data_IF_453441082923
#
_entry.id   IF_453441082923
#
_cell.length_a   1.000
_cell.length_b   1.000
_cell.length_c   1.000
_cell.angle_alpha   90.00
_cell.angle_beta   90.00
_cell.angle_gamma   90.00
#
_symmetry.space_group_name_H-M   'P 1'
#
loop_
_entity.id
_entity.type
_entity.pdbx_description
1 polymer ?
#
# COMPACT_ATOMS: atom_id res chain seq x y z
N UNK A 1 11.11 -0.86 -1.37
CA UNK A 1 10.40 -1.53 -0.69
C UNK A 1 9.58 -1.89 -0.81
N UNK A 2 8.29 -0.74 -1.36
CA UNK A 2 7.10 -1.42 -1.59
C UNK A 2 6.49 -2.93 -2.41
N UNK A 3 7.35 -3.10 -3.73
CA UNK A 3 7.18 -4.27 -4.27
C UNK A 3 7.84 -5.40 -3.39
N UNK A 4 8.81 -5.00 -2.05
CA UNK A 4 9.20 -6.26 -1.68
C UNK A 4 8.21 -7.16 -0.50
N UNK A 5 7.32 -5.86 0.13
CA UNK A 5 7.11 -6.19 0.89
C UNK A 5 5.42 -6.24 -0.03
N UNK A 6 4.91 -6.16 -0.85
CA UNK A 6 4.01 -7.18 -1.39
C UNK A 6 3.79 -8.36 -1.98
N UNK A 7 5.12 -8.47 -2.14
CA UNK A 7 5.46 -10.28 -2.60
C UNK A 7 5.10 -11.27 -1.12
N UNK A 8 5.87 -10.29 0.19
CA UNK A 8 5.66 -10.97 1.20
C UNK A 8 4.31 -11.03 1.67
N UNK A 9 3.77 -10.17 1.44
CA UNK A 9 1.76 -10.01 1.92
C UNK A 9 1.15 -10.97 1.07
N UNK A 10 1.77 -11.62 -0.48
CA UNK A 10 1.26 -12.92 -0.93
C UNK A 10 1.46 -13.90 -0.35
N UNK A 11 1.85 -14.53 0.51
CA UNK A 11 1.95 -15.21 1.11
C UNK A 11 1.01 -15.66 2.89
N UNK A 12 0.46 -14.60 3.09
CA UNK A 12 -0.82 -14.41 4.27
C UNK A 12 -1.77 -15.21 3.63
N UNK A 13 -2.53 -15.66 4.75
CA UNK A 13 -3.76 -16.25 4.69
C UNK A 13 -4.46 -15.83 5.52
N UNK A 14 -5.48 -16.11 5.64
CA UNK A 14 -6.79 -15.60 6.33
C UNK A 14 -6.58 -13.66 6.60
N UNK A 15 -5.90 -13.17 5.83
CA UNK A 15 -5.71 -11.40 6.39
C UNK A 15 -7.32 -10.77 5.29
N UNK A 16 -7.48 -9.52 5.81
CA UNK A 16 -7.79 -8.40 4.78
C UNK A 16 -6.57 -6.83 4.71
N UNK A 17 -5.98 -7.15 3.80
CA UNK A 17 -5.44 -5.70 3.53
C UNK A 17 -6.24 -4.82 2.96
N UNK A 18 -5.59 -3.30 3.43
CA UNK A 18 -6.18 -2.23 3.01
C UNK A 18 -4.90 -1.09 2.76
N UNK A 19 -5.31 -1.02 1.22
CA UNK A 19 -3.58 -0.52 0.87
C UNK A 19 -3.77 0.74 0.53
N UNK A 20 -3.62 1.97 1.23
CA UNK A 20 -3.62 3.73 1.77
C UNK A 20 -2.29 3.89 0.08
N UNK A 21 -2.98 4.38 -0.89
CA UNK A 21 -2.11 5.08 -1.78
C UNK A 21 -1.65 6.50 -1.03
N UNK A 22 0.24 6.60 -1.43
CA UNK A 22 0.44 7.94 -0.47
C UNK A 22 1.97 7.78 -1.25
N UNK A 23 1.37 8.73 -2.55
CA UNK A 23 2.79 9.30 -4.11
C UNK A 23 4.05 10.05 -3.58
N UNK A 24 4.77 9.32 -2.78
CA UNK A 24 5.91 10.76 -2.06
C UNK A 24 7.51 10.27 -2.62
N UNK A 25 7.52 9.00 -3.51
CA UNK A 25 8.97 8.56 -4.10
C UNK A 25 9.22 9.07 -5.60
N UNK A 26 8.04 9.93 -6.06
CA UNK A 26 8.90 10.12 -7.25
C UNK A 26 8.05 11.23 -8.03
N UNK A 27 8.02 12.16 -8.80
CA UNK A 27 7.12 13.05 -9.79
C UNK A 27 6.21 12.47 -10.17
N UNK A 28 6.35 11.54 -11.01
CA UNK A 28 4.91 10.35 -11.35
C UNK A 28 4.56 9.37 -10.66
N UNK A 29 4.75 9.52 -9.21
CA UNK A 29 4.01 8.33 -8.43
C UNK A 29 2.50 8.99 -8.02
N UNK A 30 2.05 10.13 -8.23
CA UNK A 30 0.99 11.10 -7.91
C UNK A 30 -0.09 10.57 -8.83
N UNK A 31 0.53 10.75 -10.70
CA UNK A 31 -0.92 10.07 -11.52
C UNK A 31 -0.70 8.19 -11.44
N UNK A 32 0.27 7.91 -11.18
CA UNK A 32 0.24 6.91 -11.27
C UNK A 32 -0.56 5.96 -10.24
N UNK A 33 -0.50 6.45 -8.72
CA UNK A 33 -1.70 6.62 -7.83
C UNK A 33 -3.50 6.52 -8.43
N UNK A 34 -2.94 7.83 -8.53
CA UNK A 34 -4.50 8.09 -9.27
C UNK A 34 -5.31 6.87 -10.56
N UNK A 35 -4.00 6.77 -11.56
CA UNK A 35 -4.19 5.55 -12.49
C UNK A 35 -4.79 4.05 -11.79
N UNK A 36 -4.11 4.00 -10.67
CA UNK A 36 -4.34 2.42 -9.60
C UNK A 36 -5.88 2.63 -9.17
N UNK A 37 -5.58 3.89 -8.56
CA UNK A 37 -7.64 4.46 -8.30
C UNK A 37 -8.44 4.13 -9.16
N UNK A 38 -8.35 4.95 -9.90
CA UNK A 38 -9.58 5.41 -10.88
C UNK A 38 -9.46 3.69 -11.86
N UNK A 39 -8.63 2.89 -11.80
CA UNK A 39 -9.47 1.51 -12.63
C UNK A 39 -10.19 0.97 -12.12
N UNK A 40 -11.03 0.36 -13.28
CA UNK A 40 -12.37 -0.64 -13.27
C UNK A 40 -11.76 -1.56 -12.31
N UNK A 41 -10.56 -2.10 -12.13
CA UNK A 41 -10.09 -3.52 -11.40
C UNK A 41 -8.71 -2.64 -10.44
N UNK A 42 -8.98 -1.87 -9.19
CA UNK A 42 -7.73 -1.52 -8.81
C UNK A 42 -6.97 -2.80 -8.26
N UNK A 43 -7.65 -3.65 -7.47
CA UNK A 43 -6.97 -4.14 -6.99
C UNK A 43 -5.93 -4.90 -8.19
N UNK A 44 -6.18 -5.62 -9.26
CA UNK A 44 -5.66 -5.86 -10.87
C UNK A 44 -4.30 -5.27 -11.40
N UNK A 45 -4.65 -3.79 -11.19
CA UNK A 45 -3.84 -2.92 -11.54
C UNK A 45 -2.51 -2.23 -10.63
N UNK A 46 -3.11 -2.32 -9.32
CA UNK A 46 -2.17 -2.77 -8.04
C UNK A 46 -1.38 -3.92 -8.58
N UNK A 47 -1.52 -4.79 -8.20
CA UNK A 47 -0.81 -6.53 -8.46
C UNK A 47 0.13 -6.43 -9.75
N UNK A 48 -0.28 -5.91 -10.72
CA UNK A 48 0.76 -5.87 -11.98
C UNK A 48 1.41 -5.07 -11.57
N UNK A 49 1.80 -3.40 -11.33
CA UNK A 49 2.34 -3.02 -10.82
C UNK A 49 3.83 -3.22 -9.75
N UNK A 50 2.91 -3.47 -8.57
CA UNK A 50 3.81 -3.73 -7.41
C UNK A 50 4.31 -5.56 -7.51
N UNK A 51 3.76 -6.61 -8.20
CA UNK A 51 4.58 -7.74 -8.35
C UNK A 51 5.29 -7.71 -9.64
N UNK A 52 4.24 -7.29 -10.71
CA UNK A 52 4.73 -7.71 -12.05
C UNK A 52 5.62 -6.37 -12.92
N UNK A 53 5.80 -5.29 -11.71
CA UNK A 53 6.62 -4.47 -12.78
C UNK A 53 5.38 -3.80 -13.94
N UNK A 54 4.48 -4.20 -13.93
CA UNK A 54 3.41 -3.36 -15.27
C UNK A 54 2.86 -1.85 -14.82
N UNK A 55 3.55 -0.97 -15.59
CA UNK A 55 3.08 0.57 -15.05
C UNK A 55 1.81 0.75 -15.05
N UNK A 56 0.77 1.37 -14.25
CA UNK A 56 -0.59 1.64 -14.02
C UNK A 56 -0.67 2.64 -15.37
N UNK A 57 -2.06 2.49 -16.10
CA UNK A 57 -2.33 3.25 -17.28
C UNK A 57 -3.65 3.52 -17.27
N UNK A 58 -4.18 4.57 -18.26
CA UNK A 58 -5.65 5.42 -18.34
C UNK A 58 -5.92 6.21 -17.64
N UNK A 59 -7.07 6.22 -17.42
CA UNK A 59 -7.91 7.47 -16.62
C UNK A 59 -7.12 7.95 -15.28
N UNK A 60 -7.25 9.73 -15.16
CA UNK A 60 -6.90 9.84 -13.67
C UNK A 60 -7.25 11.06 -13.26
N UNK A 61 -8.73 10.91 -13.50
CA UNK A 61 -9.28 12.12 -13.71
C UNK A 61 -10.60 12.03 -12.63
N UNK A 62 -10.95 10.58 -12.20
CA UNK A 62 -11.76 10.15 -10.81
C UNK A 62 -11.81 10.56 -9.83
N UNK A 63 -12.72 11.22 -9.09
CA UNK A 63 -12.94 11.13 -7.61
C UNK A 63 -11.87 10.15 -7.19
N UNK A 64 -11.03 10.58 -6.35
CA UNK A 64 -9.96 9.79 -5.73
C UNK A 64 -9.70 10.63 -4.41
N UNK A 65 -8.99 9.44 -3.18
CA UNK A 65 -9.13 9.92 -2.06
C UNK A 65 -7.74 10.42 -1.76
N UNK A 66 -6.41 10.41 -2.96
CA UNK A 66 -5.11 10.42 -2.70
C UNK A 66 -4.31 11.74 -1.78
N UNK A 67 -4.73 12.87 -1.95
CA UNK A 67 -5.06 13.96 -0.99
C UNK A 67 -5.38 13.57 0.46
N UNK A 68 -6.41 13.31 -0.08
CA UNK A 68 -6.81 12.59 1.77
C UNK A 68 -5.75 11.75 2.48
N UNK A 69 -5.22 10.56 1.77
CA UNK A 69 -4.34 9.80 2.16
C UNK A 69 -2.86 10.37 2.78
N UNK A 70 -2.47 11.93 1.22
CA UNK A 70 -1.34 12.41 1.89
C UNK A 70 -1.42 12.75 3.12
N UNK A 71 -2.69 13.80 3.50
CA UNK A 71 -3.00 14.28 4.75
C UNK A 71 -2.74 13.43 6.17
N UNK A 72 -3.71 11.82 5.61
CA UNK A 72 -4.08 11.33 6.95
C UNK A 72 -1.88 10.33 6.98
N UNK A 73 -1.69 10.49 6.18
CA UNK A 73 0.05 9.84 6.11
C UNK A 73 0.63 10.79 7.00
N UNK A 74 0.58 12.13 6.76
CA UNK A 74 1.21 13.21 7.36
C UNK A 74 1.25 13.67 8.93
N UNK A 75 -0.71 13.26 9.14
CA UNK A 75 -0.60 13.42 10.42
C UNK A 75 -0.49 12.23 11.61
N UNK A 76 -0.06 11.15 11.35
CA UNK A 76 0.27 9.93 11.87
C UNK A 76 2.00 9.93 11.56
N UNK A 77 2.66 11.07 10.80
CA UNK A 77 3.90 10.66 10.64
C UNK A 77 4.56 9.83 10.03
N UNK A 78 3.98 9.48 8.91
CA UNK A 78 4.51 8.61 8.51
C UNK A 78 5.39 9.28 6.96
N UNK A 79 6.94 8.93 7.90
CA UNK A 79 7.89 9.67 6.63
C UNK A 79 8.66 8.37 5.59
N UNK A 80 8.19 7.24 5.59
CA UNK A 80 8.74 6.51 4.85
C UNK A 80 7.21 5.32 4.45
N UNK A 81 7.88 4.74 3.03
CA UNK A 81 7.13 3.60 2.42
C UNK A 81 7.54 2.28 2.44
N UNK A 82 7.09 1.28 2.26
CA UNK A 82 5.75 0.66 2.94
C UNK A 82 6.06 1.30 4.69
N UNK A 83 4.24 1.38 5.35
CA UNK A 83 4.09 1.40 6.77
C UNK A 83 2.68 0.66 7.06
N UNK A 84 3.91 -0.56 7.51
CA UNK A 84 2.01 -1.45 8.00
C UNK A 84 1.43 -1.00 9.49
N UNK A 85 0.24 -0.90 9.73
CA UNK A 85 -0.71 -0.45 11.37
C UNK A 85 -1.24 -1.74 11.11
N UNK A 86 -1.63 -2.21 12.73
CA UNK A 86 -2.62 -3.49 12.78
C UNK A 86 -3.64 -2.55 13.82
N UNK A 87 -4.53 -3.31 14.17
CA UNK A 87 -6.01 -3.53 14.65
C UNK A 87 -5.33 -2.71 16.16
N UNK A 88 -4.61 -3.16 16.16
CA UNK A 88 -4.18 -2.60 17.88
C UNK A 88 -3.90 -1.18 17.96
N UNK A 89 -3.44 -0.51 16.84
CA UNK A 89 -2.61 0.82 16.36
C UNK A 89 -1.20 0.82 16.57
N UNK A 90 -0.71 -0.15 16.79
CA UNK A 90 0.61 -0.77 16.83
C UNK A 90 1.38 -0.50 14.88
N UNK A 91 2.28 -0.21 14.70
CA UNK A 91 2.88 0.07 13.15
C UNK A 91 4.41 -0.82 13.29
N UNK A 92 4.64 -1.39 11.62
CA UNK A 92 5.86 -1.59 11.78
C UNK A 92 6.01 -0.60 10.10
N UNK A 93 7.57 0.27 10.23
CA UNK A 93 8.02 1.18 9.51
C UNK A 93 8.86 0.18 8.22
N UNK A 94 8.81 0.37 7.09
CA UNK A 94 9.87 -0.57 5.94
C UNK A 94 8.79 -1.96 5.63
N UNK A 95 9.85 -2.42 4.96
CA UNK A 95 9.30 -3.99 4.58
C UNK A 95 9.82 -4.67 5.55
N UNK A 96 8.73 -5.33 6.13
CA UNK A 96 9.34 -6.60 6.98
C UNK A 96 8.72 -8.18 6.38
N UNK A 97 9.50 -8.52 7.08
CA UNK A 97 9.66 -10.26 7.04
C UNK A 97 8.16 -10.88 7.06
N UNK A 98 7.84 -11.97 6.71
CA UNK A 98 6.57 -12.94 6.85
C UNK A 98 6.48 -12.94 8.46
N UNK A 99 7.53 -13.70 8.60
CA UNK A 99 7.91 -14.58 10.06
C UNK A 99 7.08 -13.35 11.21
N UNK A 100 7.66 -12.09 11.06
CA UNK A 100 7.20 -11.35 12.01
C UNK A 100 5.99 -10.62 11.77
N UNK A 101 5.59 -10.96 10.70
CA UNK A 101 4.07 -10.34 10.10
C UNK A 101 3.27 -10.95 11.01
N UNK A 102 3.47 -12.66 10.69
CA UNK A 102 2.33 -13.56 11.46
C UNK A 102 2.40 -13.44 12.85
N UNK A 103 3.92 -13.64 13.44
CA UNK A 103 4.35 -12.85 14.99
C UNK A 103 3.36 -12.08 15.36
N UNK A 104 3.06 -11.07 14.84
CA UNK A 104 2.26 -9.71 15.16
C UNK A 104 0.72 -10.13 14.69
N UNK A 105 0.40 -11.19 14.08
CA UNK A 105 -1.02 -11.28 13.42
C UNK A 105 -1.56 -12.14 14.85
N UNK A 106 -0.90 -12.78 15.23
CA UNK A 106 -0.72 -14.25 16.45
C UNK A 106 -0.83 -13.28 17.53
N UNK A 107 -0.35 -12.31 17.98
CA UNK A 107 -1.04 -11.46 19.19
C UNK A 107 -1.57 -10.52 19.40
N UNK A 108 -2.30 -10.44 18.30
CA UNK A 108 -3.93 -9.35 18.22
C UNK A 108 -4.98 -10.22 18.17
N UNK A 109 -4.90 -11.81 18.63
CA UNK A 109 -6.03 -12.77 18.74
C UNK A 109 -6.35 -12.78 20.32
#
# INVERSE_FOLDING_TARGET
YCKRLEKTLQQLENVTIYNYLIPILSADSSLKSKQIWCASDQQKVWNDWMLNNQSPTGKSDCANPIDKNMALAKSYGINGTPTIFFTDGSRFPGAVQLVDIEKKLASLK
#
